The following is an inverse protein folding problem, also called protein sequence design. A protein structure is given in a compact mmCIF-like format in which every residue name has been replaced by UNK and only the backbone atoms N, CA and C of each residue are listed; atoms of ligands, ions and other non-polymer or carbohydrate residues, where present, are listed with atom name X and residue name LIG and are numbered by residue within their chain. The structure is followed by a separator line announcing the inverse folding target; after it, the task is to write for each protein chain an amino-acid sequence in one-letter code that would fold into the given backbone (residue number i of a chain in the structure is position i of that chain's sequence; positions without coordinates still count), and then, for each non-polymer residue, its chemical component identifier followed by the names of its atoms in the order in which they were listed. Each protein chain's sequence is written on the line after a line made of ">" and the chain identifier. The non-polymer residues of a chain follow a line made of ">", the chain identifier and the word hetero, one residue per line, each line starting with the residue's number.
data_IF_076006455514
#
_entry.id   IF_076006455514
#
_cell.length_a   1.000
_cell.length_b   1.000
_cell.length_c   1.000
_cell.angle_alpha   90.00
_cell.angle_beta   90.00
_cell.angle_gamma   90.00
#
_symmetry.space_group_name_H-M   'P 1'
#
loop_
_entity.id
_entity.type
_entity.pdbx_description
1 polymer ?
#
# COMPACT_ATOMS: atom_id res chain seq x y z
N UNK A 1 -10.51 8.10 0.22
CA UNK A 1 -9.97 8.25 -0.74
C UNK A 1 -9.62 10.03 -1.03
N UNK A 2 -10.65 10.66 -0.78
CA UNK A 2 -11.16 12.23 -0.38
C UNK A 2 -9.76 12.62 -0.09
N UNK A 3 -9.40 12.28 1.33
CA UNK A 3 -8.05 13.15 1.95
C UNK A 3 -7.06 13.02 1.56
N UNK A 4 -6.63 12.17 0.28
CA UNK A 4 -5.53 12.08 -0.22
C UNK A 4 -5.50 12.20 -1.43
N UNK A 5 -6.75 12.43 -2.16
CA UNK A 5 -6.68 13.38 -3.67
C UNK A 5 -6.82 14.64 -2.65
N UNK A 6 -7.41 15.40 -2.25
CA UNK A 6 -7.17 16.79 -1.46
C UNK A 6 -5.53 17.50 -1.48
N UNK A 7 -5.20 15.98 -0.94
CA UNK A 7 -3.40 16.22 -0.58
C UNK A 7 -2.33 16.28 -1.44
N UNK A 8 -2.98 15.34 -2.86
CA UNK A 8 -1.89 15.01 -3.86
C UNK A 8 -2.30 16.10 -4.85
N UNK A 9 -3.49 16.78 -4.74
CA UNK A 9 -3.82 17.95 -5.77
C UNK A 9 -3.03 19.32 -4.67
N UNK A 10 -2.74 19.39 -3.70
CA UNK A 10 -1.69 20.27 -3.29
C UNK A 10 -0.32 19.94 -2.74
N UNK A 11 -0.22 18.85 -2.82
CA UNK A 11 1.13 18.62 -3.23
C UNK A 11 1.80 18.79 -4.83
N UNK A 12 0.99 18.46 -5.96
CA UNK A 12 0.83 18.77 -7.25
C UNK A 12 -0.58 19.10 -7.56
N UNK A 13 -0.16 20.26 -8.72
CA UNK A 13 -1.37 20.80 -9.31
C UNK A 13 -1.71 20.17 -10.07
N UNK A 14 -0.99 19.50 -11.32
CA UNK A 14 -1.15 18.84 -12.62
C UNK A 14 -1.74 16.72 -11.77
N UNK A 15 -1.79 16.97 -10.53
CA UNK A 15 -2.49 15.78 -10.22
C UNK A 15 -4.14 15.55 -10.84
N UNK A 16 -4.50 14.19 -11.14
CA UNK A 16 -5.25 14.46 -11.89
C UNK A 16 -6.37 13.07 -11.17
N UNK A 17 -5.61 11.94 -10.87
CA UNK A 17 -5.86 11.18 -10.05
C UNK A 17 -5.15 9.86 -9.61
N UNK A 18 -5.12 9.00 -8.64
CA UNK A 18 -4.18 7.83 -8.62
C UNK A 18 -4.94 6.71 -10.00
N UNK A 19 -3.48 5.84 -10.07
CA UNK A 19 -3.08 4.85 -10.88
C UNK A 19 -2.94 3.74 -9.98
N UNK A 20 -3.66 2.77 -10.39
CA UNK A 20 -3.35 1.06 -9.94
C UNK A 20 -2.40 0.54 -10.60
N UNK A 21 -1.90 0.66 -11.92
CA UNK A 21 -0.51 0.73 -12.57
C UNK A 21 0.51 0.84 -11.78
N UNK A 22 1.09 2.46 -11.66
CA UNK A 22 1.81 2.95 -10.99
C UNK A 22 2.06 2.11 -9.22
N UNK A 23 0.64 2.28 -8.46
CA UNK A 23 0.04 1.35 -7.58
C UNK A 23 0.85 0.00 -7.51
N UNK A 24 0.54 -0.81 -8.49
CA UNK A 24 1.09 -2.21 -8.61
C UNK A 24 3.11 -2.11 -8.64
N UNK A 25 3.37 -0.89 -9.31
CA UNK A 25 4.95 -0.77 -9.21
C UNK A 25 5.51 -0.45 -8.09
N UNK A 26 4.96 0.10 -7.12
CA UNK A 26 5.30 0.53 -5.31
C UNK A 26 5.07 -0.79 -5.26
N UNK A 27 3.71 -1.31 -5.43
CA UNK A 27 3.59 -2.71 -4.28
C UNK A 27 4.91 -4.15 -4.23
N UNK A 28 5.56 -3.72 -5.70
CA UNK A 28 5.95 -5.10 -5.94
C UNK A 28 7.69 -4.69 -6.09
N UNK A 29 8.17 -3.42 -6.34
CA UNK A 29 9.46 -2.56 -5.93
C UNK A 29 10.10 -3.37 -5.05
N UNK A 30 11.24 -4.09 -5.20
CA UNK A 30 12.27 -4.45 -4.04
C UNK A 30 13.25 -3.57 -3.78
N UNK A 31 13.04 -2.94 -2.37
CA UNK A 31 14.22 -2.20 -1.81
C UNK A 31 15.09 -2.57 -0.63
N UNK A 32 16.49 -2.22 -0.22
CA UNK A 32 16.73 -2.33 1.15
C UNK A 32 16.18 -1.72 2.04
N UNK A 33 15.37 -2.38 2.92
CA UNK A 33 14.13 -2.10 3.66
C UNK A 33 14.63 -2.25 5.01
N UNK A 34 13.15 -2.56 6.28
CA UNK A 34 13.71 -3.07 7.44
C UNK A 34 14.63 -4.14 7.30
N UNK A 35 15.67 -3.23 9.01
CA UNK A 35 17.08 -4.27 9.16
C UNK A 35 17.67 -4.85 7.88
N UNK A 36 17.73 -4.04 7.26
CA UNK A 36 18.69 -3.89 5.84
C UNK A 36 18.38 -5.21 5.21
N UNK A 37 17.28 -5.73 5.06
CA UNK A 37 16.88 -6.82 4.08
C UNK A 37 15.82 -6.34 3.21
N UNK A 38 16.73 -6.80 2.03
CA UNK A 38 15.61 -6.77 0.62
C UNK A 38 14.58 -7.15 0.85
N UNK A 39 13.08 -6.50 0.21
CA UNK A 39 11.73 -6.50 0.92
C UNK A 39 11.18 -5.17 -0.51
N UNK A 40 9.95 -5.79 -0.49
CA UNK A 40 8.75 -5.09 -1.03
C UNK A 40 7.65 -5.06 -0.41
N UNK A 41 6.41 -4.56 -0.82
CA UNK A 41 4.99 -4.87 0.10
C UNK A 41 4.64 -6.28 -0.52
N UNK A 42 5.05 -6.89 -1.27
CA UNK A 42 4.24 -8.43 -1.69
C UNK A 42 5.24 -9.52 -0.85
N UNK A 43 6.83 -9.00 -0.38
CA UNK A 43 7.15 -9.91 0.76
C UNK A 43 6.38 -9.91 1.82
N UNK A 44 5.84 -9.34 2.47
CA UNK A 44 4.47 -9.35 3.46
C UNK A 44 2.97 -10.37 3.09
N UNK A 45 2.64 -9.65 1.80
CA UNK A 45 1.60 -9.61 1.32
C UNK A 45 0.97 -10.63 0.17
N UNK A 46 2.19 -10.83 -0.03
CA UNK A 46 2.23 -12.01 -1.20
C UNK A 46 1.83 -11.27 -2.30
N UNK A 47 1.77 -12.06 -3.64
CA UNK A 47 1.77 -11.57 -5.46
C UNK A 47 0.20 -11.27 -5.46
N UNK A 48 -0.57 -12.58 -4.48
CA UNK A 48 -2.06 -12.57 -4.90
C UNK A 48 -2.49 -12.57 -3.69
N UNK A 49 -3.33 -10.86 -3.66
CA UNK A 49 -3.94 -10.61 -2.66
C UNK A 49 -4.77 -11.57 -1.56
N UNK A 50 -5.49 -12.08 -2.48
CA UNK A 50 -6.59 -12.98 -2.41
C UNK A 50 -6.04 -13.90 -0.91
N UNK A 51 -4.82 -14.44 -1.07
CA UNK A 51 -4.44 -15.06 -0.35
C UNK A 51 -3.81 -14.66 0.85
N UNK A 52 -3.57 -15.59 2.43
CA UNK A 52 -3.07 -15.25 3.70
C UNK A 52 -1.50 -14.60 3.28
N UNK A 53 -1.48 -13.32 3.56
CA UNK A 53 0.31 -13.12 4.08
C UNK A 53 1.09 -13.22 5.18
N UNK A 54 1.94 -13.21 5.78
CA UNK A 54 2.52 -13.22 6.22
C UNK A 54 3.92 -12.19 6.44
N UNK A 55 3.89 -11.90 8.02
CA UNK A 55 5.05 -10.66 7.73
C UNK A 55 6.19 -11.75 8.49
N UNK A 56 7.11 -11.31 7.38
CA UNK A 56 8.57 -12.32 7.31
C UNK A 56 9.30 -11.49 8.71
N UNK A 57 9.07 -10.80 9.04
CA UNK A 57 10.00 -10.33 10.48
C UNK A 57 9.31 -10.71 12.10
N UNK A 58 8.53 -11.21 11.61
CA UNK A 58 7.67 -11.60 13.24
C UNK A 58 6.88 -12.93 12.54
N UNK A 59 6.65 -13.62 11.63
CA UNK A 59 5.84 -14.63 11.35
C UNK A 59 4.45 -14.34 11.58
N UNK A 60 3.85 -13.41 11.67
CA UNK A 60 2.91 -13.10 11.84
C UNK A 60 1.50 -13.40 10.82
N UNK A 61 0.57 -14.23 10.64
CA UNK A 61 -0.39 -14.40 9.71
C UNK A 61 -0.82 -12.81 9.07
N UNK A 62 -1.05 -12.51 7.85
CA UNK A 62 -2.15 -11.26 7.61
C UNK A 62 -2.80 -11.73 6.96
N UNK A 63 -4.27 -11.37 7.06
CA UNK A 63 -5.58 -11.39 6.30
C UNK A 63 -5.12 -11.26 4.83
N UNK A 64 -5.95 -11.73 4.06
CA UNK A 64 -5.82 -11.16 2.64
C UNK A 64 -5.93 -9.65 2.46
N UNK A 65 -5.35 -8.83 1.80
CA UNK A 65 -5.51 -7.27 1.38
C UNK A 65 -6.79 -6.99 0.57
N UNK A 66 -7.48 -8.25 -0.29
CA UNK A 66 -8.35 -7.79 -2.03
C UNK A 66 -9.85 -7.89 -1.07
N UNK A 67 -10.20 -6.83 -1.20
CA UNK A 67 -11.63 -6.73 -1.00
C UNK A 67 -12.25 -8.18 -1.39
N UNK A 68 -12.17 -8.52 -2.38
CA UNK A 68 -13.14 -9.41 -2.87
C UNK A 68 -13.09 -10.53 -2.23
N UNK A 69 -12.17 -11.59 -1.10
CA UNK A 69 -12.37 -11.49 -0.36
C UNK A 69 -11.98 -11.18 1.45
N UNK A 70 -11.66 -10.40 1.54
CA UNK A 70 -12.08 -9.53 2.70
C UNK A 70 -12.52 -8.08 3.01
N UNK A 71 -14.19 -8.33 2.76
CA UNK A 71 -14.59 -6.91 2.64
C UNK A 71 -14.55 -6.11 3.98
N UNK A 72 -14.20 -6.47 4.95
CA UNK A 72 -13.55 -5.02 6.41
C UNK A 72 -12.07 -4.78 5.79
N UNK A 73 -11.74 -4.66 4.42
CA UNK A 73 -10.19 -3.84 4.37
C UNK A 73 -10.76 -3.01 3.60
N UNK A 74 -9.47 -1.96 4.05
CA UNK A 74 -9.83 -0.36 3.66
C UNK A 74 -10.95 0.09 4.29
N UNK A 75 -11.92 -0.16 5.22
CA UNK A 75 -13.41 0.55 5.36
C UNK A 75 -12.69 1.31 6.76
N UNK A 76 -12.13 1.33 7.78
CA UNK A 76 -11.45 2.08 8.53
C UNK A 76 -10.29 2.74 8.14
N UNK A 77 -10.42 4.25 8.18
CA UNK A 77 -9.35 4.90 7.65
C UNK A 77 -8.23 5.90 8.49
N UNK A 78 -8.63 5.46 9.84
CA UNK A 78 -7.97 5.55 10.62
C UNK A 78 -6.33 4.18 10.91
N UNK A 79 -7.00 2.90 10.58
CA UNK A 79 -6.13 1.80 10.54
C UNK A 79 -5.70 1.63 9.08
N UNK A 80 -6.24 2.29 8.08
CA UNK A 80 -5.33 2.51 6.73
C UNK A 80 -4.15 3.43 6.93
N UNK A 81 -4.63 4.75 7.37
CA UNK A 81 -3.53 5.72 7.49
C UNK A 81 -2.08 5.35 8.33
N UNK A 82 -2.61 4.78 9.08
CA UNK A 82 -1.92 3.61 10.40
C UNK A 82 -0.63 2.94 9.48
N UNK A 83 -1.34 1.94 9.15
CA UNK A 83 -0.72 0.82 8.42
C UNK A 83 0.33 1.06 7.31
N UNK A 84 -0.76 2.45 6.12
CA UNK A 84 0.22 2.69 5.08
C UNK A 84 1.65 3.59 5.57
N UNK A 85 1.62 4.03 6.58
CA UNK A 85 2.39 4.64 7.29
C UNK A 85 3.90 3.74 7.41
N UNK A 86 3.05 3.03 8.32
CA UNK A 86 4.33 1.75 8.95
C UNK A 86 5.10 1.16 7.73
N UNK A 87 3.83 0.61 6.92
CA UNK A 87 5.32 -0.24 5.98
C UNK A 87 5.83 0.29 4.51
N UNK A 88 5.64 2.04 4.65
CA UNK A 88 6.06 3.00 3.66
C UNK A 88 7.43 2.85 4.29
N UNK A 89 7.70 3.39 5.61
CA UNK A 89 8.93 3.23 6.64
C UNK A 89 9.60 1.58 6.65
N UNK A 90 9.16 0.65 6.88
CA UNK A 90 9.31 -0.67 6.85
C UNK A 90 10.06 -0.65 5.24
N UNK A 91 9.18 -0.79 4.33
CA UNK A 91 9.70 -1.12 3.11
C UNK A 91 10.72 0.12 1.87
N UNK A 92 9.98 1.34 1.89
CA UNK A 92 11.03 2.44 1.71
C UNK A 92 11.92 3.50 2.40
N UNK A 93 11.93 3.16 3.22
CA UNK A 93 12.68 4.14 5.20
C UNK A 93 12.24 5.21 4.73
N UNK A 94 10.93 5.32 4.20
CA UNK A 94 10.44 7.07 4.61
C UNK A 94 8.97 6.74 4.37
N UNK A 95 7.74 7.68 5.00
CA UNK A 95 6.94 7.99 4.33
C UNK A 95 6.68 8.03 2.76
N UNK A 96 5.06 7.23 2.71
CA UNK A 96 4.73 7.86 1.17
C UNK A 96 4.46 8.89 1.16
N UNK A 97 4.85 9.39 -0.16
CA UNK A 97 3.48 10.78 -0.79
C UNK A 97 2.08 10.44 -0.12
N UNK A 98 1.50 11.51 -0.43
CA UNK A 98 0.09 11.23 -1.20
C UNK A 98 -0.61 10.63 -2.26
N UNK A 99 0.28 10.79 -3.50
CA UNK A 99 0.11 9.86 -4.61
C UNK A 99 0.89 8.82 -4.48
N UNK A 100 1.95 8.34 -3.88
CA UNK A 100 1.95 6.80 -3.87
C UNK A 100 0.94 6.31 -3.09
N UNK A 101 0.73 6.79 -1.50
CA UNK A 101 -0.34 6.34 -1.01
C UNK A 101 -1.45 6.21 -1.43
N UNK A 102 -1.97 6.74 -2.44
CA UNK A 102 -3.10 6.97 -3.11
C UNK A 102 -3.15 5.90 -4.58
N UNK A 103 -2.21 5.80 -5.34
CA UNK A 103 -1.70 4.42 -6.30
C UNK A 103 -1.50 3.05 -6.19
N UNK A 104 -1.03 3.19 -4.68
CA UNK A 104 -1.00 1.88 -3.90
C UNK A 104 -2.33 1.16 -3.89
N UNK A 105 -3.14 2.37 -2.60
CA UNK A 105 -4.63 1.90 -2.57
C UNK A 105 -5.40 1.36 -3.74
N UNK A 106 -5.48 2.35 -4.86
CA UNK A 106 -6.25 1.57 -6.01
C UNK A 106 -5.55 -0.04 -6.83
N UNK A 107 -4.69 0.36 -6.57
CA UNK A 107 -4.18 -1.46 -6.71
C UNK A 107 -4.72 -2.52 -5.74
N UNK A 108 -4.34 -1.98 -4.66
CA UNK A 108 -4.78 -3.02 -3.46
C UNK A 108 -5.95 -3.31 -3.62
N UNK A 109 -7.22 -2.57 -3.77
CA UNK A 109 -9.00 -2.66 -3.39
C UNK A 109 -9.06 -2.57 -4.84
N UNK A 110 -8.26 -3.08 -6.23
CA UNK A 110 -8.45 -3.48 -7.55
C UNK A 110 -9.61 -2.53 -8.53
N UNK A 111 -9.13 -1.11 -7.97
CA UNK A 111 -9.56 -0.27 -8.61
C UNK A 111 -9.28 -0.10 -10.12
N UNK A 112 -9.39 0.28 -11.32
CA UNK A 112 -9.81 -0.21 -12.78
C UNK A 112 -9.05 0.81 -13.13
N UNK A 113 -8.32 1.95 -12.96
CA UNK A 113 -7.69 3.26 -13.29
C UNK A 113 -6.11 2.86 -13.13
#
# INVERSE_FOLDING_TARGET
>A
METLKVQAKKENQNFSDFSAVRGKEIFFKELIGKREKKVSCASCHTNDLTKTGENIFTGKKIKPLSPKVNPKRFTNVKKVKKWLRRNFKDVYKREGTALEKGDVLYFMMGVQK
#
